data_IF_898384563556
#
_entry.id   IF_898384563556
#
_cell.length_a   1.000
_cell.length_b   1.000
_cell.length_c   1.000
_cell.angle_alpha   90.00
_cell.angle_beta   90.00
_cell.angle_gamma   90.00
#
_symmetry.space_group_name_H-M   'P 1'
#
loop_
_entity.id
_entity.type
_entity.pdbx_description
1 polymer ?
#
# COMPACT_ATOMS: atom_id res chain seq x y z
N UNK A 1 24.76 4.89 14.84
CA UNK A 1 23.29 5.52 14.02
C UNK A 1 22.02 4.48 14.35
N UNK A 2 21.14 5.41 14.94
CA UNK A 2 19.50 4.41 14.36
C UNK A 2 19.17 4.39 12.98
N UNK A 3 18.69 3.38 12.40
CA UNK A 3 18.09 3.22 11.10
C UNK A 3 17.03 4.41 10.88
N UNK A 4 16.86 4.93 10.14
CA UNK A 4 15.88 5.87 10.21
C UNK A 4 14.39 5.05 10.05
N UNK A 5 13.63 4.68 10.13
CA UNK A 5 12.15 4.77 9.57
C UNK A 5 12.22 5.63 8.41
N UNK A 6 11.78 5.13 7.43
CA UNK A 6 11.58 5.87 5.91
C UNK A 6 10.16 5.31 5.32
N UNK A 7 9.69 6.29 5.15
CA UNK A 7 8.29 6.19 3.98
C UNK A 7 8.41 7.40 3.34
N UNK A 8 8.38 6.55 1.81
CA UNK A 8 8.42 7.61 0.17
C UNK A 8 7.39 7.05 -0.40
N UNK A 9 6.59 8.44 -0.70
CA UNK A 9 4.94 7.93 -2.24
C UNK A 9 5.55 8.66 -3.21
N UNK A 10 5.30 8.12 -4.52
CA UNK A 10 5.83 8.74 -5.37
C UNK A 10 4.92 8.07 -6.72
N UNK A 11 3.84 9.03 -7.58
CA UNK A 11 3.09 9.16 -8.37
C UNK A 11 4.07 9.26 -9.82
N UNK A 12 3.63 7.59 -10.01
CA UNK A 12 4.20 7.38 -11.44
C UNK A 12 3.24 7.76 -12.86
N UNK A 13 3.25 8.79 -13.29
CA UNK A 13 1.98 9.26 -14.17
C UNK A 13 1.26 8.38 -15.53
N UNK A 14 2.82 8.06 -15.71
CA UNK A 14 2.46 7.33 -17.38
C UNK A 14 2.35 5.70 -17.14
N UNK A 15 2.14 5.23 -15.72
CA UNK A 15 1.53 3.90 -15.46
C UNK A 15 0.25 4.50 -14.29
N UNK A 16 0.21 5.31 -13.74
CA UNK A 16 -0.93 5.72 -13.48
C UNK A 16 -0.83 5.12 -11.90
N UNK A 17 0.38 4.97 -11.49
CA UNK A 17 0.81 4.20 -9.89
C UNK A 17 0.84 5.14 -8.46
N UNK A 18 0.81 5.11 -7.64
CA UNK A 18 1.57 5.57 -6.62
C UNK A 18 2.52 4.29 -5.99
N UNK A 19 3.39 4.60 -6.18
CA UNK A 19 4.12 3.45 -5.68
C UNK A 19 4.85 4.04 -3.87
N UNK A 20 4.66 3.37 -3.24
CA UNK A 20 5.14 3.45 -1.38
C UNK A 20 6.13 2.75 -1.22
N UNK A 21 7.33 2.78 -1.01
CA UNK A 21 8.58 2.78 -0.45
C UNK A 21 8.55 2.43 1.16
N UNK A 22 8.90 1.41 1.61
CA UNK A 22 9.17 1.15 3.58
C UNK A 22 10.27 0.96 3.97
N UNK A 23 11.15 1.55 4.54
CA UNK A 23 12.47 0.96 4.80
C UNK A 23 12.74 0.95 6.49
N UNK A 24 13.49 0.08 6.94
CA UNK A 24 13.56 0.42 8.13
C UNK A 24 12.72 -0.82 9.42
N UNK A 25 12.92 0.12 10.53
CA UNK A 25 11.96 -0.85 11.60
C UNK A 25 10.78 -0.43 11.19
N UNK A 26 9.73 -0.66 11.21
CA UNK A 26 8.59 0.00 11.30
C UNK A 26 7.92 0.71 12.59
N UNK A 27 7.41 1.69 13.08
CA UNK A 27 6.47 2.24 13.82
C UNK A 27 5.09 2.54 12.86
N UNK A 28 4.34 1.84 13.58
CA UNK A 28 3.11 1.33 12.72
C UNK A 28 2.00 2.61 12.74
N UNK A 29 2.10 3.49 13.71
CA UNK A 29 1.54 4.36 14.04
C UNK A 29 2.02 5.34 13.06
N UNK A 30 3.49 5.40 13.19
CA UNK A 30 3.99 6.80 12.13
C UNK A 30 3.90 6.54 11.23
N UNK A 31 4.09 4.88 10.78
CA UNK A 31 3.76 4.78 9.02
C UNK A 31 2.04 5.14 8.43
N UNK A 32 1.37 4.97 9.30
CA UNK A 32 -0.17 4.95 8.59
C UNK A 32 -0.26 6.53 8.91
N UNK A 33 0.37 7.28 9.88
CA UNK A 33 0.43 8.99 9.74
C UNK A 33 0.96 9.72 8.38
N UNK A 34 1.85 8.62 7.94
CA UNK A 34 2.61 8.91 6.48
C UNK A 34 2.06 8.77 5.35
N UNK A 35 1.13 7.31 5.28
CA UNK A 35 0.37 7.36 4.23
C UNK A 35 -0.42 7.92 4.08
N UNK A 36 -1.22 8.82 5.14
CA UNK A 36 -2.46 9.06 4.88
C UNK A 36 -2.30 10.95 4.55
N UNK A 37 -1.11 11.20 5.06
CA UNK A 37 -0.24 12.30 4.49
C UNK A 37 0.06 12.55 3.14
N UNK A 38 0.50 11.12 2.49
CA UNK A 38 0.84 11.12 1.09
C UNK A 38 -0.67 11.10 0.44
N UNK A 39 -1.38 10.35 0.86
CA UNK A 39 -2.67 10.11 -0.24
C UNK A 39 -3.36 11.71 0.00
N UNK A 40 -3.58 12.20 1.35
CA UNK A 40 -4.11 13.94 1.21
C UNK A 40 -3.12 14.80 0.00
N UNK A 41 -1.98 14.51 0.29
CA UNK A 41 -1.33 15.49 -0.56
C UNK A 41 -1.81 15.36 -2.55
N UNK A 42 -2.43 13.82 -3.03
CA UNK A 42 -2.78 13.02 -4.01
C UNK A 42 -4.05 13.47 -5.06
N UNK A 43 -4.71 14.61 -5.46
CA UNK A 43 -5.91 14.53 -6.13
C UNK A 43 -6.40 13.07 -6.64
N UNK A 44 -7.36 12.56 -5.87
CA UNK A 44 -8.00 11.87 -6.47
C UNK A 44 -7.56 10.09 -6.43
N UNK A 45 -6.70 10.24 -4.84
CA UNK A 45 -5.52 8.99 -4.75
C UNK A 45 -6.04 7.86 -5.49
N UNK A 46 -7.64 7.50 -5.37
CA UNK A 46 -8.28 6.11 -5.59
C UNK A 46 -8.20 5.65 -7.42
N UNK A 47 -7.86 6.71 -7.88
CA UNK A 47 -7.96 6.49 -9.40
C UNK A 47 -6.62 5.80 -9.86
N UNK A 48 -5.85 5.50 -8.72
CA UNK A 48 -4.55 4.95 -9.04
C UNK A 48 -4.43 3.55 -8.54
N UNK A 49 -3.56 2.42 -9.40
CA UNK A 49 -3.25 1.61 -8.59
C UNK A 49 -1.74 1.89 -7.97
N UNK A 50 -1.63 0.75 -6.82
CA UNK A 50 -0.99 1.27 -6.05
C UNK A 50 0.38 0.46 -5.55
N UNK A 51 1.19 0.32 -5.08
CA UNK A 51 2.46 -0.62 -4.91
C UNK A 51 2.93 -0.22 -3.55
N UNK A 52 2.89 -1.04 -2.13
CA UNK A 52 3.76 -0.91 -1.45
C UNK A 52 4.44 -2.21 -1.17
N UNK A 53 5.74 -1.29 -1.15
CA UNK A 53 7.22 -2.14 -0.81
C UNK A 53 7.85 -1.86 0.53
N UNK A 54 7.74 -3.35 0.69
CA UNK A 54 7.98 -3.32 1.88
C UNK A 54 9.41 -4.47 2.69
N UNK A 55 9.86 -4.79 1.38
CA UNK A 55 11.38 -5.95 1.25
C UNK A 55 12.46 -5.43 2.26
N UNK A 56 12.22 -3.96 2.55
CA UNK A 56 13.50 -3.64 2.87
C UNK A 56 13.09 -2.58 4.46
N UNK A 57 11.80 -3.45 4.78
CA UNK A 57 11.43 -2.98 6.49
C UNK A 57 11.64 -4.54 6.90
N UNK A 58 10.93 -3.91 8.72
CA UNK A 58 10.97 -4.87 9.40
C UNK A 58 10.18 -4.56 10.75
N UNK A 59 9.49 -5.55 10.63
CA UNK A 59 7.98 -5.09 12.03
C UNK A 59 7.12 -5.54 11.22
N UNK A 60 5.78 -5.25 12.25
CA UNK A 60 4.12 -4.83 11.64
C UNK A 60 3.43 -3.92 12.03
N UNK A 61 2.35 -3.84 10.92
CA UNK A 61 1.66 -2.64 11.09
C UNK A 61 0.66 -3.43 11.56
N UNK A 62 0.01 -2.70 12.64
CA UNK A 62 -0.88 -2.96 13.79
C UNK A 62 -2.62 -3.03 13.25
N UNK A 63 -3.37 -3.81 13.75
CA UNK A 63 -4.09 -3.65 13.19
C UNK A 63 -5.24 -2.18 13.81
N UNK A 64 -5.02 -2.10 14.70
CA UNK A 64 -5.92 -0.71 14.88
C UNK A 64 -5.43 0.53 14.14
N UNK A 65 -3.73 0.86 13.63
CA UNK A 65 -3.64 1.27 12.95
C UNK A 65 -3.91 0.95 11.17
N UNK A 66 -4.04 -0.39 10.80
CA UNK A 66 -4.75 -0.63 9.62
C UNK A 66 -6.59 -0.03 9.62
N UNK A 67 -6.81 -0.06 10.92
CA UNK A 67 -8.55 0.25 10.69
C UNK A 67 -8.54 1.77 10.60
N UNK A 68 -7.51 2.62 11.19
CA UNK A 68 -7.58 4.25 11.16
C UNK A 68 -7.35 4.51 9.40
N UNK A 69 -6.44 3.61 8.96
CA UNK A 69 -6.17 4.38 7.06
C UNK A 69 -7.63 3.36 6.38
N UNK A 70 -8.32 2.31 6.59
CA UNK A 70 -9.40 1.77 6.20
C UNK A 70 -10.94 3.11 6.51
N UNK A 71 -10.94 3.28 7.89
CA UNK A 71 -11.63 4.44 7.94
C UNK A 71 -11.31 5.78 7.10
N UNK A 72 -10.33 6.44 7.36
CA UNK A 72 -10.02 7.47 6.36
C UNK A 72 -10.40 7.21 5.02
N UNK A 73 -9.60 6.40 4.51
CA UNK A 73 -9.58 5.79 2.76
C UNK A 73 -11.52 5.88 2.57
N UNK A 74 -12.32 5.06 3.26
CA UNK A 74 -13.88 4.89 3.22
C UNK A 74 -14.62 6.47 3.30
N UNK A 75 -13.62 7.35 4.20
CA UNK A 75 -14.65 8.56 4.14
C UNK A 75 -13.91 9.55 2.83
N UNK A 76 -13.36 9.23 2.22
CA UNK A 76 -13.01 10.00 0.97
C UNK A 76 -13.31 9.48 -0.29
N UNK A 77 -13.13 8.34 -0.42
CA UNK A 77 -13.08 7.19 -1.52
C UNK A 77 -15.04 7.28 -2.44
N UNK A 78 -15.31 8.09 -3.53
CA UNK A 78 -16.35 8.11 -3.73
C UNK A 78 -17.05 6.70 -3.73
N UNK A 79 -18.20 6.56 -3.55
CA UNK A 79 -18.96 4.70 -3.81
C UNK A 79 -19.38 4.40 -4.80
N UNK A 80 -18.66 5.60 -6.25
CA UNK A 80 -18.83 4.80 -7.89
C UNK A 80 -17.13 4.85 -8.38
N UNK A 81 -16.60 5.16 -7.42
CA UNK A 81 -15.16 4.94 -7.43
C UNK A 81 -14.65 3.35 -8.21
N UNK A 82 -13.80 3.32 -9.71
CA UNK A 82 -13.78 1.87 -10.20
C UNK A 82 -12.59 1.05 -8.61
N UNK A 83 -12.86 -0.15 -9.02
CA UNK A 83 -12.06 -1.06 -8.09
C UNK A 83 -10.13 -1.01 -8.71
N UNK A 84 -9.37 -0.87 -7.91
CA UNK A 84 -7.72 -0.31 -7.96
C UNK A 84 -6.84 -1.35 -7.49
N UNK A 85 -6.48 -1.43 -8.40
CA UNK A 85 -5.19 -2.52 -8.27
C UNK A 85 -3.91 -2.14 -7.40
N UNK A 86 -4.09 -3.34 -5.81
CA UNK A 86 -2.76 -2.97 -4.79
C UNK A 86 -2.06 -4.23 -4.69
N UNK A 87 -0.65 -3.79 -5.10
CA UNK A 87 0.33 -4.95 -5.01
C UNK A 87 1.32 -4.53 -4.00
N UNK A 88 0.66 -5.81 -2.98
CA UNK A 88 2.14 -5.66 -1.82
C UNK A 88 3.11 -6.31 -1.49
N UNK A 89 4.70 -5.98 -1.55
CA UNK A 89 5.25 -6.99 -1.86
C UNK A 89 6.19 -6.94 -0.36
N UNK A 90 6.31 -8.02 0.00
CA UNK A 90 7.37 -8.88 1.38
C UNK A 90 8.30 -9.54 0.76
N UNK A 91 8.79 -9.58 2.22
CA UNK A 91 10.20 -9.99 1.81
C UNK A 91 10.36 -11.51 2.41
N UNK A 92 9.41 -12.37 3.24
CA UNK A 92 9.24 -13.32 3.57
C UNK A 92 7.41 -14.18 3.93
N UNK A 93 7.40 -15.25 4.12
CA UNK A 93 6.18 -16.00 3.37
C UNK A 93 5.36 -15.57 5.00
N UNK A 94 5.78 -15.36 6.20
CA UNK A 94 4.94 -14.96 7.20
C UNK A 94 4.55 -13.81 6.84
N UNK A 95 4.72 -12.64 6.36
CA UNK A 95 4.45 -11.58 5.86
C UNK A 95 3.40 -11.34 5.30
N UNK A 96 3.71 -12.38 4.16
CA UNK A 96 2.76 -12.60 2.70
C UNK A 96 0.93 -12.88 3.45
N UNK A 97 1.51 -13.87 4.31
CA UNK A 97 0.18 -14.55 5.01
C UNK A 97 -0.86 -12.96 5.83
N UNK A 98 0.22 -12.22 6.65
CA UNK A 98 0.00 -11.06 7.77
C UNK A 98 -1.05 -10.23 6.71
N UNK A 99 -0.11 -9.55 5.85
CA UNK A 99 -0.86 -8.67 4.28
C UNK A 99 -2.29 -9.35 3.83
N UNK A 100 -2.34 -10.67 3.49
CA UNK A 100 -3.82 -11.24 3.02
C UNK A 100 -4.84 -10.80 4.03
N UNK A 101 -4.37 -10.46 5.45
CA UNK A 101 -5.30 -10.80 6.60
C UNK A 101 -6.03 -9.11 6.84
N UNK A 102 -5.42 -8.34 5.95
CA UNK A 102 -6.19 -7.19 6.01
C UNK A 102 -7.29 -6.49 4.63
N UNK A 103 -7.08 -7.64 3.31
CA UNK A 103 -7.60 -7.41 2.32
C UNK A 103 -9.32 -7.17 2.54
N UNK A 104 -10.21 -7.37 3.54
CA UNK A 104 -11.62 -7.36 3.76
C UNK A 104 -11.66 -5.80 4.38
N UNK A 105 -10.38 -5.25 4.51
CA UNK A 105 -10.94 -4.11 5.04
C UNK A 105 -10.93 -3.02 4.01
N UNK A 106 -10.55 -3.45 2.86
CA UNK A 106 -10.49 -2.54 1.59
C UNK A 106 -11.37 -2.82 0.49
N UNK A 107 -12.73 -2.83 0.63
CA UNK A 107 -13.31 -3.88 -0.21
C UNK A 107 -13.67 -3.23 -1.97
N UNK A 108 -12.56 -1.75 -2.20
CA UNK A 108 -13.09 -1.54 -3.31
C UNK A 108 -11.93 -1.71 -4.13
N UNK A 109 -10.52 -2.38 -3.35
CA UNK A 109 -9.37 -2.53 -3.59
C UNK A 109 -9.51 -4.05 -4.04
N UNK A 110 -8.24 -4.02 -5.45
CA UNK A 110 -8.44 -6.02 -5.64
C UNK A 110 -7.03 -5.69 -5.19
N UNK A 111 -6.76 -6.64 -4.15
CA UNK A 111 -5.23 -6.91 -3.37
C UNK A 111 -4.36 -8.12 -3.91
N UNK A 112 -3.60 -7.95 -3.62
CA UNK A 112 -2.46 -9.21 -3.79
C UNK A 112 -1.27 -8.68 -3.15
N UNK A 113 -0.15 -9.97 -2.69
CA UNK A 113 0.54 -10.35 -1.61
C UNK A 113 1.52 -11.28 -2.62
N UNK A 114 3.16 -10.40 -3.23
CA UNK A 114 4.08 -10.77 -3.45
C UNK A 114 5.23 -11.17 -2.82
N UNK A 115 6.20 -11.53 -3.78
CA UNK A 115 7.39 -12.37 -3.25
C UNK A 115 8.76 -11.49 -3.81
N UNK A 116 8.28 -10.82 -4.41
CA UNK A 116 9.00 -10.46 -5.95
C UNK A 116 8.29 -9.07 -6.69
N UNK A 117 9.17 -8.37 -6.62
CA UNK A 117 8.59 -6.91 -7.31
C UNK A 117 8.18 -7.42 -8.46
N UNK A 118 9.41 -8.15 -9.30
CA UNK A 118 8.48 -8.58 -11.01
C UNK A 118 7.66 -9.22 -11.08
N UNK A 119 7.04 -10.04 -10.14
CA UNK A 119 5.83 -10.55 -10.09
C UNK A 119 4.60 -9.75 -9.73
N UNK A 120 4.61 -8.71 -8.96
CA UNK A 120 3.82 -7.90 -8.78
C UNK A 120 3.58 -7.24 -10.18
N UNK A 121 4.47 -6.47 -10.61
CA UNK A 121 4.60 -5.51 -11.76
C UNK A 121 3.68 -6.70 -12.97
N UNK A 122 3.98 -7.60 -13.33
CA UNK A 122 3.56 -8.22 -14.22
C UNK A 122 2.09 -8.22 -13.98
N UNK A 123 1.31 -8.34 -12.74
CA UNK A 123 0.38 -8.57 -12.19
C UNK A 123 -0.59 -7.52 -12.18
N UNK A 124 0.23 -5.89 -12.70
CA UNK A 124 -0.31 -4.92 -12.49
C UNK A 124 -0.66 -4.98 -14.12
N UNK A 125 0.44 -5.18 -14.46
CA UNK A 125 0.29 -4.78 -16.07
C UNK A 125 -1.09 -5.43 -17.02
N UNK A 126 -1.43 -7.14 -16.34
CA UNK A 126 -2.28 -7.49 -16.56
C UNK A 126 -3.93 -6.92 -16.87
N UNK A 127 -4.28 -6.98 -18.12
CA UNK A 127 -5.66 -6.33 -18.30
C UNK A 127 -5.43 -4.75 -18.74
N UNK A 128 -4.02 -4.07 -18.65
CA UNK A 128 -3.81 -2.57 -19.35
C UNK A 128 -3.40 -2.56 -20.73
N UNK A 129 -4.54 -3.47 -21.78
CA UNK A 129 -3.92 -2.94 -23.18
C UNK A 129 -4.44 -1.85 -23.53
#
# INVERSE_FOLDING_TARGET
MPQGFQVTGRVEPETHRIIFSIRGQIDSRVLIDRFIEIYAGIDAPWTYDRVFDYRRSDGLVEHVDVDRIAAWWAGHIPADAPRSKVAVIVNNPLDLVRARSVNDQFPKDDRQTFLSLDDALSWLDEGHK
#
